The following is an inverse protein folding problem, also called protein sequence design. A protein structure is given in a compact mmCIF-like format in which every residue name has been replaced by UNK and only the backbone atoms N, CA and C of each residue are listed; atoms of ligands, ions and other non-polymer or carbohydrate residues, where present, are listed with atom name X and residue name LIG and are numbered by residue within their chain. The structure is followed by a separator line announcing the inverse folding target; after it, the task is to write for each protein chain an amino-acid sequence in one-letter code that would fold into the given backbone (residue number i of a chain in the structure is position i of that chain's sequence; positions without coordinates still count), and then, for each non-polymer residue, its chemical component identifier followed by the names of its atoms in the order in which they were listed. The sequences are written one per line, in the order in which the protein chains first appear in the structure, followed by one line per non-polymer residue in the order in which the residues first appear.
data_IF_360468246467
#
_entry.id   IF_360468246467
#
_cell.length_a   1.000
_cell.length_b   1.000
_cell.length_c   1.000
_cell.angle_alpha   90.00
_cell.angle_beta   90.00
_cell.angle_gamma   90.00
#
_symmetry.space_group_name_H-M   'P 1'
#
loop_
_entity.id
_entity.type
_entity.pdbx_description
1 polymer ?
#
# COMPACT_ATOMS: atom_id res chain seq x y z
N UNK A 1 -40.29 -0.10 -32.99
CA UNK A 1 -39.80 -0.47 -34.61
C UNK A 1 -40.57 -1.44 -35.11
N UNK A 2 -39.80 -2.76 -33.97
CA UNK A 2 -39.70 -4.26 -34.83
C UNK A 2 -41.39 -4.61 -34.57
N UNK A 3 -42.49 -4.01 -33.68
CA UNK A 3 -43.81 -4.36 -33.86
C UNK A 3 -44.28 -3.20 -35.00
N UNK A 4 -44.25 -2.14 -35.45
CA UNK A 4 -44.55 -1.57 -36.29
C UNK A 4 -43.95 -2.12 -37.72
N UNK A 5 -43.13 -2.73 -38.19
CA UNK A 5 -42.32 -3.44 -39.44
C UNK A 5 -43.17 -4.55 -39.47
N UNK A 6 -43.60 -5.44 -38.08
CA UNK A 6 -43.79 -6.87 -38.75
C UNK A 6 -45.34 -6.62 -38.93
N UNK A 7 -46.11 -5.64 -38.32
CA UNK A 7 -47.16 -4.81 -38.69
C UNK A 7 -47.72 -4.88 -39.94
N UNK A 8 -46.29 -4.13 -40.89
CA UNK A 8 -46.75 -3.44 -41.69
C UNK A 8 -46.40 -4.61 -43.00
N UNK A 9 -45.99 -5.49 -42.79
CA UNK A 9 -45.04 -6.71 -43.99
C UNK A 9 -46.41 -7.16 -44.52
N UNK A 10 -47.38 -7.18 -44.69
CA UNK A 10 -48.54 -7.61 -44.79
C UNK A 10 -48.99 -6.73 -45.81
N UNK A 11 -48.67 -5.44 -45.60
CA UNK A 11 -49.73 -4.08 -46.65
C UNK A 11 -48.23 -3.73 -47.54
N UNK A 12 -47.12 -3.98 -47.51
CA UNK A 12 -45.62 -3.50 -48.34
C UNK A 12 -44.75 -4.71 -48.95
N UNK A 13 -44.99 -5.35 -50.14
CA UNK A 13 -43.18 -5.76 -50.28
C UNK A 13 -42.45 -5.38 -50.07
N UNK A 14 -41.96 -3.96 -50.24
CA UNK A 14 -40.90 -3.03 -49.85
C UNK A 14 -39.99 -3.04 -48.68
N UNK A 15 -40.98 -3.86 -47.58
CA UNK A 15 -40.32 -4.16 -45.94
C UNK A 15 -39.28 -5.39 -46.22
N UNK A 16 -39.48 -6.00 -47.11
CA UNK A 16 -38.40 -7.18 -47.28
C UNK A 16 -37.15 -7.07 -47.19
N UNK A 17 -36.56 -5.96 -47.88
CA UNK A 17 -35.41 -5.71 -48.00
C UNK A 17 -34.97 -4.61 -46.58
N UNK A 18 -35.74 -4.13 -45.85
CA UNK A 18 -35.72 -3.87 -44.29
C UNK A 18 -35.40 -5.12 -43.62
N UNK A 19 -36.45 -5.67 -43.54
CA UNK A 19 -35.75 -7.14 -42.82
C UNK A 19 -34.47 -7.56 -42.64
N UNK A 20 -33.84 -7.64 -43.64
CA UNK A 20 -33.20 -8.11 -44.21
C UNK A 20 -31.72 -7.37 -43.60
N UNK A 21 -31.50 -6.00 -43.61
CA UNK A 21 -31.18 -5.03 -42.64
C UNK A 21 -31.03 -5.13 -41.66
N UNK A 22 -32.80 -5.20 -41.11
CA UNK A 22 -32.87 -5.24 -39.61
C UNK A 22 -32.50 -6.96 -38.93
N UNK A 23 -32.04 -7.43 -39.64
CA UNK A 23 -31.49 -8.90 -39.38
C UNK A 23 -29.58 -9.27 -38.75
N UNK A 24 -29.63 -8.59 -39.70
CA UNK A 24 -27.58 -8.27 -40.26
C UNK A 24 -27.65 -7.14 -38.88
N UNK A 25 -27.79 -6.30 -38.71
CA UNK A 25 -28.04 -5.54 -37.73
C UNK A 25 -28.23 -6.12 -36.24
N UNK A 26 -29.53 -6.65 -35.96
CA UNK A 26 -29.53 -7.51 -35.13
C UNK A 26 -28.84 -9.10 -34.61
N UNK A 27 -28.03 -9.35 -35.38
CA UNK A 27 -26.96 -10.54 -36.02
C UNK A 27 -25.55 -9.76 -34.90
N UNK A 28 -25.22 -8.34 -35.49
CA UNK A 28 -24.31 -7.73 -34.64
C UNK A 28 -24.32 -7.62 -33.47
N UNK A 29 -25.53 -7.19 -33.09
CA UNK A 29 -26.18 -6.43 -31.33
C UNK A 29 -26.03 -7.84 -30.89
N UNK A 30 -26.54 -9.17 -31.04
CA UNK A 30 -26.26 -10.03 -30.37
C UNK A 30 -25.36 -10.49 -30.04
N UNK A 31 -24.20 -10.73 -31.46
CA UNK A 31 -22.66 -10.48 -31.01
C UNK A 31 -22.01 -9.86 -30.20
N UNK A 32 -22.40 -8.59 -29.58
CA UNK A 32 -21.83 -7.39 -29.14
C UNK A 32 -22.59 -7.96 -27.92
N UNK A 33 -23.66 -7.95 -27.27
CA UNK A 33 -24.39 -8.12 -26.44
C UNK A 33 -23.67 -9.65 -25.75
N UNK A 34 -23.33 -10.37 -26.54
CA UNK A 34 -22.74 -11.95 -25.68
C UNK A 34 -21.52 -11.77 -25.49
N UNK A 35 -20.73 -10.69 -26.69
CA UNK A 35 -19.23 -10.26 -26.07
C UNK A 35 -19.03 -9.55 -24.66
N UNK A 36 -20.32 -8.27 -24.48
CA UNK A 36 -20.30 -8.06 -22.88
C UNK A 36 -20.58 -8.88 -22.12
N UNK A 37 -21.67 -9.93 -22.64
CA UNK A 37 -21.70 -10.52 -21.12
C UNK A 37 -20.29 -11.29 -20.57
N UNK A 38 -20.16 -11.65 -21.62
CA UNK A 38 -18.48 -12.47 -21.57
C UNK A 38 -17.85 -11.75 -20.33
N UNK A 39 -17.15 -10.34 -20.72
CA UNK A 39 -16.44 -9.42 -20.22
C UNK A 39 -17.09 -9.27 -18.97
N UNK A 40 -18.89 -8.88 -18.70
CA UNK A 40 -19.21 -8.92 -17.27
C UNK A 40 -19.13 -10.04 -16.52
N UNK A 41 -18.46 -11.15 -16.86
CA UNK A 41 -18.90 -12.85 -16.41
C UNK A 41 -17.79 -12.97 -15.79
N UNK A 42 -16.61 -12.45 -16.88
CA UNK A 42 -15.03 -12.22 -16.03
C UNK A 42 -14.64 -10.74 -15.20
N UNK A 43 -15.39 -9.59 -14.99
CA UNK A 43 -15.07 -9.37 -14.48
C UNK A 43 -15.43 -9.75 -12.94
N UNK A 44 -16.64 -10.08 -12.56
CA UNK A 44 -17.00 -10.69 -11.25
C UNK A 44 -16.04 -12.04 -11.23
N UNK A 45 -15.51 -12.95 -12.35
CA UNK A 45 -14.56 -14.02 -11.65
C UNK A 45 -13.48 -13.31 -11.19
N UNK A 46 -12.80 -12.41 -11.63
CA UNK A 46 -12.17 -11.78 -11.06
C UNK A 46 -12.03 -11.00 -9.90
N UNK A 47 -13.14 -10.01 -9.75
CA UNK A 47 -13.54 -9.61 -8.11
C UNK A 47 -13.64 -10.88 -7.06
N UNK A 48 -14.25 -11.78 -7.84
CA UNK A 48 -14.82 -13.05 -6.63
C UNK A 48 -12.90 -14.02 -6.47
N UNK A 49 -12.27 -13.72 -7.30
CA UNK A 49 -10.83 -14.60 -7.37
C UNK A 49 -10.21 -13.50 -6.54
N UNK A 50 -10.10 -12.02 -6.72
CA UNK A 50 -9.55 -11.53 -5.46
C UNK A 50 -10.14 -11.21 -4.17
N UNK A 51 -11.20 -11.75 -3.53
CA UNK A 51 -12.27 -11.53 -2.65
C UNK A 51 -11.65 -13.52 -1.37
N UNK A 52 -11.29 -14.49 -2.47
CA UNK A 52 -11.36 -16.14 -2.29
C UNK A 52 -9.98 -15.73 -1.66
N UNK A 53 -8.44 -15.26 -2.97
CA UNK A 53 -7.18 -15.38 -2.96
C UNK A 53 -7.11 -13.65 -2.80
N UNK A 54 -6.81 -13.00 -1.56
CA UNK A 54 -6.61 -11.99 -1.06
C UNK A 54 -4.84 -12.27 -2.02
N UNK A 55 -4.45 -10.92 -2.45
CA UNK A 55 -2.86 -11.09 -2.88
C UNK A 55 -2.01 -11.01 -1.09
N UNK A 56 -1.23 -11.93 -1.43
CA UNK A 56 -0.34 -12.10 0.28
C UNK A 56 0.32 -10.73 0.52
N UNK A 57 0.30 -10.67 1.38
CA UNK A 57 1.14 -9.70 1.90
C UNK A 57 2.41 -9.47 2.10
N UNK A 58 3.38 -9.01 1.17
CA UNK A 58 4.86 -9.17 1.10
C UNK A 58 5.38 -9.15 2.62
N UNK A 59 4.98 -8.72 3.95
CA UNK A 59 5.62 -8.66 5.14
C UNK A 59 4.22 -8.76 6.42
N UNK A 60 4.54 -10.26 6.60
CA UNK A 60 3.14 -10.23 8.11
C UNK A 60 3.46 -9.39 9.27
N UNK A 61 4.94 -9.15 8.93
CA UNK A 61 5.50 -8.83 10.34
C UNK A 61 6.89 -7.90 10.01
N UNK A 62 6.70 -6.51 10.52
CA UNK A 62 7.63 -5.65 10.26
C UNK A 62 8.62 -5.42 11.95
N UNK A 63 9.43 -5.06 11.70
CA UNK A 63 10.19 -4.78 13.63
C UNK A 63 9.57 -3.44 13.75
N UNK A 64 9.07 -2.55 12.53
CA UNK A 64 8.55 -0.87 12.93
C UNK A 64 6.63 -1.37 14.17
N UNK A 65 6.42 -2.84 14.23
CA UNK A 65 5.00 -3.12 14.71
C UNK A 65 5.01 -2.68 15.73
N UNK A 66 4.04 -1.88 16.47
CA UNK A 66 4.14 -2.17 17.65
C UNK A 66 3.46 -3.66 18.03
N UNK A 67 2.64 -4.30 17.28
CA UNK A 67 1.78 -5.04 17.67
C UNK A 67 2.41 -6.57 16.45
N UNK A 68 3.34 -6.95 16.25
CA UNK A 68 3.78 -7.76 14.97
C UNK A 68 2.31 -9.14 14.48
N UNK A 69 2.65 -8.80 13.25
CA UNK A 69 1.03 -9.55 12.77
C UNK A 69 -0.13 -8.40 12.39
N UNK A 70 0.11 -7.25 12.96
CA UNK A 70 -1.42 -6.54 12.77
C UNK A 70 -2.08 -7.00 13.81
N UNK A 71 -3.52 -6.80 14.23
CA UNK A 71 -4.61 -7.10 14.96
C UNK A 71 -5.90 -7.52 13.48
N UNK A 72 -6.72 -8.36 13.84
CA UNK A 72 -7.66 -8.20 13.28
C UNK A 72 -9.66 -8.00 14.24
N UNK A 73 -8.83 -7.91 15.12
CA UNK A 73 -9.87 -7.43 16.40
C UNK A 73 -9.74 -7.16 17.28
N UNK A 74 -10.34 -6.11 18.20
CA UNK A 74 -10.17 -5.24 19.01
C UNK A 74 -9.77 -6.14 20.33
N UNK A 75 -10.06 -7.48 20.65
CA UNK A 75 -9.82 -7.94 21.13
C UNK A 75 -8.43 -8.39 21.18
N UNK A 76 -7.69 -8.74 20.13
CA UNK A 76 -6.18 -9.43 20.20
C UNK A 76 -5.82 -8.23 20.79
N UNK A 77 -6.15 -6.81 20.73
CA UNK A 77 -5.61 -5.24 21.07
C UNK A 77 -5.03 -5.71 22.81
N UNK A 78 -6.37 -6.26 23.28
CA UNK A 78 -6.82 -6.14 24.84
C UNK A 78 -5.89 -7.40 25.17
N UNK A 79 -5.45 -8.25 24.67
CA UNK A 79 -5.12 -9.61 25.01
C UNK A 79 -3.10 -9.21 25.30
N UNK A 80 -3.13 -8.58 23.78
CA UNK A 80 -1.34 -7.53 23.86
C UNK A 80 -1.34 -6.79 24.70
N UNK A 81 -1.99 -5.67 25.05
CA UNK A 81 -2.39 -5.00 26.23
C UNK A 81 -1.93 -5.66 27.71
N UNK A 82 -3.04 -6.53 27.76
CA UNK A 82 -2.92 -7.47 29.26
C UNK A 82 -1.34 -8.43 29.67
N UNK A 83 -0.95 -8.81 28.29
CA UNK A 83 0.06 -9.68 28.61
C UNK A 83 1.23 -8.25 28.45
N UNK A 84 1.22 -7.38 28.20
CA UNK A 84 2.50 -6.63 28.27
C UNK A 84 3.68 -7.31 27.22
N UNK A 85 2.73 -7.98 25.80
CA UNK A 85 2.99 -8.03 24.55
C UNK A 85 4.33 -7.04 24.36
N UNK A 86 5.45 -7.21 24.04
CA UNK A 86 6.61 -6.29 23.62
C UNK A 86 6.32 -4.86 24.31
N UNK A 87 6.37 -4.65 25.40
CA UNK A 87 5.62 -3.85 25.78
C UNK A 87 4.81 -2.33 25.61
N UNK A 88 3.85 -3.12 24.80
CA UNK A 88 2.52 -2.36 24.44
C UNK A 88 1.43 -1.77 25.72
N UNK A 89 1.48 -2.31 26.65
CA UNK A 89 0.71 -1.63 27.62
C UNK A 89 1.69 -0.47 28.27
N UNK A 90 3.17 -0.75 28.57
CA UNK A 90 3.83 0.31 29.05
C UNK A 90 4.21 1.27 27.95
N UNK A 91 4.09 1.49 26.24
CA UNK A 91 3.97 2.28 25.70
C UNK A 91 2.47 3.41 25.54
N UNK A 92 1.36 2.69 25.71
CA UNK A 92 0.29 3.05 25.62
C UNK A 92 -0.24 4.19 26.91
N UNK A 93 0.22 3.07 28.44
CA UNK A 93 0.24 3.83 29.10
C UNK A 93 0.92 5.06 29.57
N UNK A 94 2.43 4.84 29.19
CA UNK A 94 3.01 5.94 29.03
C UNK A 94 2.67 7.68 28.77
N UNK A 95 1.84 7.51 27.25
CA UNK A 95 1.09 8.68 26.52
C UNK A 95 -0.12 8.84 26.95
N UNK A 96 -0.73 7.94 28.24
CA UNK A 96 -2.16 8.05 29.15
C UNK A 96 -3.20 6.91 28.17
N UNK A 97 -3.09 6.33 27.44
CA UNK A 97 -4.08 5.18 26.69
C UNK A 97 -4.21 4.30 27.64
N UNK A 98 -5.44 3.92 28.59
CA UNK A 98 -5.65 2.74 28.67
C UNK A 98 -6.72 1.85 28.73
N UNK A 99 -6.12 0.68 29.01
CA UNK A 99 -6.80 -0.49 29.08
C UNK A 99 -8.66 -0.08 29.13
N UNK A 100 -8.96 1.09 29.57
CA UNK A 100 -10.70 1.37 29.01
C UNK A 100 -10.82 1.64 27.95
N UNK A 101 -9.78 3.06 27.75
CA UNK A 101 -10.12 3.34 26.33
C UNK A 101 -10.18 2.19 25.39
N UNK A 102 -9.20 1.75 25.36
CA UNK A 102 -8.99 0.45 24.47
C UNK A 102 -10.72 -0.76 24.23
N UNK A 103 -11.21 -0.65 25.33
CA UNK A 103 -12.88 -1.28 25.05
C UNK A 103 -13.69 -0.74 24.43
N UNK A 104 -13.57 0.66 24.33
CA UNK A 104 -14.36 1.74 23.29
C UNK A 104 -13.91 1.42 21.61
N UNK A 105 -13.13 0.86 21.30
CA UNK A 105 -12.59 0.52 19.94
C UNK A 105 -13.54 0.43 19.06
N UNK A 106 -13.50 1.19 17.92
CA UNK A 106 -14.41 0.41 16.67
C UNK A 106 -13.70 0.90 15.67
N UNK A 107 -14.14 -0.43 14.26
CA UNK A 107 -13.55 -0.16 12.78
C UNK A 107 -14.07 0.72 12.17
N UNK A 108 -12.61 1.42 11.75
CA UNK A 108 -12.98 2.94 11.13
C UNK A 108 -11.96 2.62 9.46
N UNK A 109 -11.90 3.53 8.72
CA UNK A 109 -11.10 4.13 7.74
C UNK A 109 -10.27 4.93 8.40
N UNK A 110 -9.45 5.26 8.51
CA UNK A 110 -8.49 6.49 8.28
C UNK A 110 -7.76 7.21 7.38
N UNK A 111 -7.68 8.23 7.14
CA UNK A 111 -6.87 9.08 5.60
C UNK A 111 -5.59 9.74 6.15
N UNK A 112 -4.02 9.46 5.78
CA UNK A 112 -3.23 10.17 6.06
C UNK A 112 -3.91 11.47 5.66
N UNK A 113 -2.72 12.54 6.55
CA UNK A 113 -2.69 14.14 6.27
C UNK A 113 -1.73 14.38 7.29
N UNK A 114 -1.50 16.07 7.01
CA UNK A 114 -0.17 16.50 8.05
C UNK A 114 -0.34 16.62 9.07
N UNK A 115 -1.22 16.41 10.19
CA UNK A 115 -1.46 16.50 11.15
C UNK A 115 -1.61 15.42 11.73
N UNK A 116 -1.50 14.05 11.27
CA UNK A 116 -0.88 12.62 12.00
C UNK A 116 0.30 12.12 12.31
N UNK A 117 0.74 11.62 13.27
CA UNK A 117 1.40 10.86 13.45
C UNK A 117 1.65 9.40 13.80
N UNK A 118 2.21 8.27 13.23
CA UNK A 118 1.88 6.68 13.35
C UNK A 118 3.12 6.85 14.29
N UNK A 119 3.12 6.22 15.71
CA UNK A 119 3.74 5.47 16.25
C UNK A 119 4.12 3.99 16.29
N UNK A 120 5.56 4.33 16.10
CA UNK A 120 6.43 2.91 15.82
C UNK A 120 6.98 2.34 17.13
N UNK A 121 7.93 1.25 16.34
CA UNK A 121 9.65 0.77 17.32
C UNK A 121 10.24 1.36 16.72
N UNK A 122 11.01 1.01 15.57
CA UNK A 122 12.38 1.44 14.72
C UNK A 122 11.30 2.87 13.50
N UNK A 123 12.25 3.95 13.09
CA UNK A 123 11.87 4.89 12.35
C UNK A 123 12.55 4.18 11.01
N UNK A 124 11.19 4.19 9.98
CA UNK A 124 11.15 3.98 8.69
C UNK A 124 12.16 5.37 7.85
N UNK A 125 11.98 6.91 8.25
CA UNK A 125 12.32 8.16 8.00
C UNK A 125 12.99 8.74 8.65
N UNK A 126 13.94 9.36 8.45
CA UNK A 126 14.72 10.49 8.95
C UNK A 126 14.13 11.27 9.99
N UNK A 127 15.27 12.00 11.16
CA UNK A 127 14.59 12.95 11.56
C UNK A 127 14.66 14.45 10.93
N UNK A 128 15.25 14.47 10.43
CA UNK A 128 14.72 15.65 9.63
C UNK A 128 13.54 16.02 8.54
N UNK A 129 12.53 14.34 8.26
CA UNK A 129 11.70 14.64 8.26
C UNK A 129 10.42 14.47 8.96
N UNK A 130 10.96 15.37 10.29
CA UNK A 130 9.72 15.60 11.60
C UNK A 130 9.57 13.97 11.86
N UNK A 131 11.02 13.47 12.10
CA UNK A 131 10.56 12.24 12.96
C UNK A 131 11.23 12.59 14.29
N UNK A 132 9.93 12.43 14.85
CA UNK A 132 10.73 12.56 16.81
C UNK A 132 10.74 11.34 17.50
N UNK A 133 11.15 11.48 18.91
CA UNK A 133 11.21 10.27 19.60
C UNK A 133 10.45 10.47 20.99
N UNK A 134 10.20 9.53 21.92
CA UNK A 134 9.64 9.33 23.13
C UNK A 134 9.83 8.50 24.04
N UNK A 135 10.87 8.56 24.84
CA UNK A 135 11.00 7.30 26.40
C UNK A 135 10.07 6.55 26.94
N UNK A 136 9.59 6.10 27.13
CA UNK A 136 9.19 5.31 28.34
C UNK A 136 9.53 4.22 28.59
N UNK A 137 9.01 4.18 29.88
CA UNK A 137 9.79 3.28 30.97
C UNK A 137 9.05 1.90 30.98
N UNK A 138 9.84 0.67 30.93
CA UNK A 138 9.18 -0.88 31.22
C UNK A 138 9.26 -1.22 32.46
N UNK A 139 7.91 -1.84 32.41
CA UNK A 139 7.68 -2.96 33.35
C UNK A 139 8.29 -3.34 34.41
N UNK A 140 9.69 -4.20 33.38
CA UNK A 140 10.17 -5.02 33.49
C UNK A 140 12.17 -4.39 34.08
N UNK A 141 11.87 -2.81 34.05
CA UNK A 141 13.23 -2.03 34.36
C UNK A 141 13.71 -1.48 33.22
N UNK A 142 14.05 -0.40 33.27
CA UNK A 142 14.57 0.38 31.90
C UNK A 142 14.04 1.13 31.79
N UNK A 143 14.58 1.67 30.12
CA UNK A 143 13.47 2.72 29.23
C UNK A 143 13.97 2.33 28.01
N UNK A 144 12.54 1.97 27.03
CA UNK A 144 12.76 1.91 25.88
C UNK A 144 12.06 3.40 24.70
N UNK A 145 12.44 3.61 23.69
CA UNK A 145 12.17 4.39 23.07
C UNK A 145 10.79 3.92 22.24
N UNK A 146 10.38 4.92 21.36
CA UNK A 146 9.27 4.95 20.62
C UNK A 146 9.22 6.09 19.61
N UNK A 147 9.69 5.90 18.03
CA UNK A 147 9.21 6.76 17.46
C UNK A 147 7.82 7.43 16.38
N UNK A 148 7.48 8.63 16.39
CA UNK A 148 6.45 9.28 15.71
C UNK A 148 6.76 10.08 14.80
N UNK A 149 6.23 9.33 13.17
CA UNK A 149 6.47 9.90 11.81
C UNK A 149 5.28 10.12 11.88
N UNK A 150 5.24 11.80 10.90
CA UNK A 150 4.08 12.17 10.06
C UNK A 150 3.75 10.81 9.26
N UNK A 151 2.36 10.87 9.46
CA UNK A 151 1.87 9.99 8.39
C UNK A 151 1.79 9.79 6.72
N UNK A 152 1.80 11.29 6.64
CA UNK A 152 1.56 11.53 4.99
C UNK A 152 3.28 11.54 5.09
N UNK A 153 4.36 10.96 5.46
CA UNK A 153 5.58 10.76 4.80
C UNK A 153 5.43 8.97 3.75
N UNK A 154 4.36 8.31 4.23
CA UNK A 154 3.88 7.06 3.70
C UNK A 154 3.60 7.53 2.42
N UNK A 155 2.96 8.78 1.95
CA UNK A 155 2.59 8.71 0.90
C UNK A 155 3.37 8.92 -0.25
N UNK A 156 3.89 8.17 -1.06
CA UNK A 156 5.04 7.82 -1.86
C UNK A 156 4.26 8.57 -3.58
N UNK A 157 3.44 8.56 -3.89
CA UNK A 157 2.90 8.68 -5.31
C UNK A 157 1.94 10.05 -5.71
N UNK A 158 1.78 10.42 -6.69
CA UNK A 158 1.25 11.58 -6.74
C UNK A 158 -0.09 12.15 -6.33
N UNK A 159 -0.44 10.81 -6.35
CA UNK A 159 -2.28 11.05 -5.87
C UNK A 159 -2.45 10.48 -4.79
N UNK A 160 -1.34 9.78 -4.07
CA UNK A 160 -1.43 9.90 -2.41
C UNK A 160 -0.81 10.78 -1.98
N UNK A 161 -0.13 11.76 -2.23
CA UNK A 161 0.23 12.96 -1.91
C UNK A 161 -0.68 14.18 -1.71
N UNK A 162 -1.32 14.18 -2.75
CA UNK A 162 -2.33 14.58 -3.37
C UNK A 162 -3.86 14.24 -2.37
N UNK A 163 -4.06 13.14 -1.88
CA UNK A 163 -5.87 12.67 -1.76
C UNK A 163 -5.78 12.11 -0.12
N UNK A 164 -4.10 11.43 0.28
CA UNK A 164 -3.47 10.90 1.23
C UNK A 164 -3.95 9.71 1.43
N UNK A 165 -3.04 8.53 1.57
CA UNK A 165 -3.10 7.16 1.47
C UNK A 165 -4.01 6.91 2.59
N UNK A 166 -5.70 5.88 2.94
CA UNK A 166 -6.71 5.00 3.38
C UNK A 166 -6.01 3.74 4.31
N UNK A 167 -6.23 3.82 5.78
CA UNK A 167 -5.64 2.96 6.09
C UNK A 167 -6.69 2.23 7.13
N UNK A 168 -7.39 0.57 7.04
CA UNK A 168 -8.20 0.41 8.16
C UNK A 168 -7.53 0.33 9.39
N UNK A 169 -8.50 1.05 10.31
CA UNK A 169 -7.82 1.32 11.72
C UNK A 169 -8.86 1.09 12.87
N UNK A 170 -8.73 0.79 13.99
CA UNK A 170 -9.32 0.96 15.16
C UNK A 170 -9.43 2.62 16.12
N UNK A 171 -10.56 3.18 16.16
CA UNK A 171 -10.61 4.52 16.66
C UNK A 171 -11.42 4.49 18.03
N UNK A 172 -11.00 5.22 18.70
CA UNK A 172 -11.23 5.55 20.00
C UNK A 172 -11.12 6.94 21.17
N UNK A 173 -11.34 7.41 21.34
CA UNK A 173 -11.49 8.64 22.46
C UNK A 173 -10.75 8.73 23.77
N UNK A 174 -9.53 8.85 24.50
CA UNK A 174 -9.16 8.74 25.70
C UNK A 174 -9.37 9.96 25.90
N UNK A 175 -10.15 9.92 27.55
CA UNK A 175 -9.97 10.98 28.57
C UNK A 175 -9.02 11.50 28.37
N UNK A 176 -7.59 11.36 28.37
CA UNK A 176 -6.58 11.66 29.06
C UNK A 176 -5.43 11.99 28.02
N UNK A 177 -5.38 11.50 26.75
CA UNK A 177 -4.69 11.26 25.56
C UNK A 177 -5.83 12.29 24.15
N UNK A 178 -6.84 12.18 24.46
CA UNK A 178 -7.90 12.87 23.25
C UNK A 178 -8.32 11.29 22.28
N UNK A 179 -8.48 12.19 21.35
CA UNK A 179 -8.54 11.00 19.54
C UNK A 179 -7.21 10.33 19.50
N UNK A 180 -7.74 9.16 19.11
CA UNK A 180 -6.42 8.19 18.53
C UNK A 180 -7.11 7.38 17.50
N UNK A 181 -6.00 6.34 16.80
CA UNK A 181 -6.17 4.78 15.89
C UNK A 181 -5.61 4.13 16.11
N UNK A 182 -5.17 2.70 15.95
CA UNK A 182 -4.66 1.89 15.67
C UNK A 182 -4.53 1.31 14.42
N UNK A 183 -3.70 1.36 13.88
CA UNK A 183 -3.75 0.99 12.08
C UNK A 183 -3.88 -0.98 12.99
N UNK A 184 -4.77 -1.43 11.98
CA UNK A 184 -5.08 -3.15 11.60
C UNK A 184 -3.62 -3.77 11.51
N UNK A 185 -3.13 -3.25 10.15
CA UNK A 185 -1.91 -3.87 9.68
C UNK A 185 -0.73 -4.23 10.86
N UNK A 186 -0.33 -3.18 11.34
CA UNK A 186 0.77 -3.50 12.53
C UNK A 186 0.84 -3.07 13.93
N UNK A 187 -0.63 -2.84 14.32
CA UNK A 187 -1.19 -2.26 15.45
C UNK A 187 -0.42 -1.21 16.18
N UNK A 188 0.01 -0.19 15.30
CA UNK A 188 0.64 1.10 15.31
C UNK A 188 -0.41 1.98 15.76
N UNK A 189 0.09 2.87 16.80
CA UNK A 189 -1.41 3.89 17.10
C UNK A 189 -0.86 5.21 16.18
N UNK A 190 -2.06 5.92 15.88
CA UNK A 190 -2.07 7.30 14.78
C UNK A 190 -2.59 7.99 15.58
N UNK A 191 -2.28 9.27 16.25
CA UNK A 191 -2.21 10.53 16.60
C UNK A 191 -2.48 11.73 16.17
N UNK A 192 -2.91 12.23 16.76
CA UNK A 192 -2.88 13.90 15.85
C UNK A 192 -2.14 15.38 17.23
N UNK A 193 -1.50 14.59 18.17
CA UNK A 193 -0.62 15.32 18.83
C UNK A 193 0.62 14.74 19.39
N UNK A 194 1.29 15.14 19.65
CA UNK A 194 2.63 14.49 20.30
C UNK A 194 3.01 14.63 21.73
N UNK A 195 3.07 13.50 22.59
CA UNK A 195 2.49 13.68 23.72
C UNK A 195 3.94 14.90 24.59
N UNK A 196 3.37 15.04 25.85
CA UNK A 196 4.81 15.97 26.39
C UNK A 196 5.65 15.57 27.08
N UNK A 197 7.28 15.48 26.45
CA UNK A 197 8.44 14.80 26.65
C UNK A 197 8.61 14.38 25.67
N UNK A 198 7.87 14.28 24.47
CA UNK A 198 8.87 14.17 22.96
C UNK A 198 9.98 15.16 22.55
N UNK A 199 10.55 14.22 22.32
CA UNK A 199 12.27 15.11 22.08
C UNK A 199 12.26 15.35 20.26
N UNK A 200 12.49 16.30 20.29
CA UNK A 200 12.94 16.48 18.53
C UNK A 200 14.75 15.84 18.52
N UNK A 201 15.02 14.61 17.54
CA UNK A 201 16.65 14.25 17.70
C UNK A 201 17.53 15.38 17.83
N UNK A 202 18.12 15.98 18.67
CA UNK A 202 18.89 16.94 18.96
C UNK A 202 20.24 15.70 19.68
N UNK A 203 21.04 15.19 18.86
CA UNK A 203 22.06 14.62 18.64
C UNK A 203 23.30 15.43 18.65
N UNK A 204 24.30 15.37 19.28
CA UNK A 204 25.76 15.25 18.92
C UNK A 204 26.24 15.38 17.51
N UNK A 205 25.44 14.11 17.21
CA UNK A 205 26.12 13.64 16.17
C UNK A 205 24.99 13.77 15.09
N UNK A 206 25.20 14.87 14.13
CA UNK A 206 24.21 14.52 12.77
C UNK A 206 25.33 13.44 11.68
N UNK A 207 23.80 13.09 11.14
CA UNK A 207 24.09 12.11 9.61
C UNK A 207 23.60 12.08 8.54
N UNK A 208 24.20 11.90 7.41
CA UNK A 208 23.74 11.97 6.35
C UNK A 208 23.67 11.14 5.26
N UNK A 209 23.02 11.27 4.29
CA UNK A 209 23.06 9.79 3.92
C UNK A 209 23.03 10.37 2.07
N UNK A 210 23.84 9.73 1.23
CA UNK A 210 23.54 10.03 -0.75
C UNK A 210 23.85 8.70 -1.23
N UNK A 211 23.16 8.62 -2.38
CA UNK A 211 23.87 7.82 -3.58
C UNK A 211 23.61 8.30 -4.75
N UNK A 212 24.14 7.01 -5.28
CA UNK A 212 24.68 7.40 -7.09
C UNK A 212 24.08 6.41 -7.52
N UNK A 213 23.24 6.21 -8.86
CA UNK A 213 23.67 4.92 -9.32
C UNK A 213 24.72 4.93 -10.26
N UNK A 214 25.73 3.92 -10.01
CA UNK A 214 27.04 4.41 -10.51
C UNK A 214 26.88 3.65 -12.25
N UNK A 215 25.76 2.61 -12.08
CA UNK A 215 25.67 2.30 -13.80
C UNK A 215 24.70 3.68 -14.49
N UNK A 216 24.54 4.27 -14.29
CA UNK A 216 23.25 5.40 -15.05
C UNK A 216 24.33 6.86 -15.04
N UNK A 217 25.34 6.91 -13.41
CA UNK A 217 26.19 7.91 -13.44
C UNK A 217 25.40 9.06 -13.01
N UNK A 218 24.17 8.66 -12.33
CA UNK A 218 23.88 9.79 -11.33
C UNK A 218 23.46 9.84 -10.62
N UNK A 219 23.03 10.55 -9.60
CA UNK A 219 22.58 10.36 -7.98
C UNK A 219 20.97 9.98 -8.11
N UNK A 220 21.17 8.64 -7.47
CA UNK A 220 20.33 7.91 -6.78
C UNK A 220 18.38 8.57 -6.97
N UNK A 221 18.78 9.26 -6.27
CA UNK A 221 17.51 10.13 -6.29
C UNK A 221 16.74 10.97 -7.22
N UNK A 222 17.70 10.88 -8.61
CA UNK A 222 17.45 11.29 -9.50
C UNK A 222 17.15 10.81 -10.74
N UNK A 223 17.12 9.37 -10.58
CA UNK A 223 16.99 8.55 -11.32
C UNK A 223 15.49 7.16 -11.19
N UNK A 224 15.46 6.39 -11.63
CA UNK A 224 14.62 5.08 -11.65
C UNK A 224 15.68 4.31 -11.91
N UNK A 225 16.06 3.66 -10.65
CA UNK A 225 17.01 2.01 -10.66
C UNK A 225 16.41 1.28 -11.39
N UNK A 226 17.16 0.65 -12.70
CA UNK A 226 16.90 -0.20 -13.56
C UNK A 226 17.11 -1.83 -12.98
N UNK A 227 16.67 -2.91 -12.75
CA UNK A 227 17.31 -4.12 -12.69
C UNK A 227 18.95 -4.27 -13.22
N UNK A 228 19.48 -4.53 -11.96
CA UNK A 228 21.05 -5.32 -12.25
C UNK A 228 21.98 -3.64 -12.05
N UNK A 229 20.98 -2.43 -11.66
CA UNK A 229 21.77 -1.14 -11.52
C UNK A 229 22.61 -1.45 -10.32
N UNK A 230 23.83 -0.66 -10.14
CA UNK A 230 24.80 -0.61 -8.70
C UNK A 230 24.64 0.15 -8.32
N UNK A 231 24.17 0.61 -7.02
CA UNK A 231 24.02 2.06 -5.81
C UNK A 231 25.20 1.93 -4.87
N UNK A 232 25.77 2.97 -5.40
CA UNK A 232 26.44 3.17 -3.67
C UNK A 232 26.35 4.32 -3.11
N UNK A 233 25.82 3.88 -1.48
CA UNK A 233 25.30 4.38 -0.96
C UNK A 233 26.65 5.33 -0.08
N UNK A 234 26.79 6.62 0.28
CA UNK A 234 27.63 7.00 1.16
C UNK A 234 26.84 7.43 2.43
N UNK A 235 27.24 7.20 3.41
CA UNK A 235 27.09 7.53 4.92
C UNK A 235 28.01 8.34 5.61
N UNK A 236 27.46 9.39 6.45
CA UNK A 236 28.93 10.53 6.90
C UNK A 236 27.85 10.94 7.91
N UNK A 237 28.91 11.02 9.43
CA UNK A 237 28.61 11.33 10.31
C UNK A 237 29.85 12.62 10.79
N UNK A 238 28.97 13.36 11.69
CA UNK A 238 29.61 14.73 12.17
C UNK A 238 29.60 15.15 13.31
N UNK A 239 30.89 15.60 14.02
CA UNK A 239 30.16 15.86 15.51
C UNK A 239 30.43 17.01 15.86
N UNK A 240 28.90 17.27 15.56
CA UNK A 240 28.55 18.55 16.16
C UNK A 240 28.93 19.19 17.56
N UNK A 241 29.06 18.53 18.38
CA UNK A 241 29.25 19.09 20.25
C UNK A 241 30.75 19.36 20.01
N UNK A 242 30.76 19.67 21.27
CA UNK A 242 32.20 19.89 22.15
C UNK A 242 33.23 19.35 22.67
N UNK A 243 32.77 18.12 22.92
CA UNK A 243 33.76 16.94 23.20
C UNK A 243 33.78 15.88 22.63
N UNK A 244 35.02 14.79 22.22
CA UNK A 244 35.14 13.74 20.95
C UNK A 244 34.13 12.47 21.58
N UNK A 245 33.53 12.18 21.00
CA UNK A 245 32.43 10.97 20.97
C UNK A 245 32.62 9.77 19.95
N UNK A 246 32.75 8.72 21.15
CA UNK A 246 32.97 7.06 20.42
C UNK A 246 31.45 6.75 19.50
N UNK A 247 31.37 7.20 17.68
CA UNK A 247 30.46 6.59 17.21
C UNK A 247 30.91 5.25 16.34
N UNK A 248 29.32 4.39 16.71
CA UNK A 248 29.08 3.46 15.63
C UNK A 248 28.09 4.31 14.24
N UNK A 249 28.62 3.84 13.36
CA UNK A 249 27.78 4.32 11.97
C UNK A 249 26.38 2.90 12.11
N UNK A 250 25.09 3.05 11.68
CA UNK A 250 24.60 2.09 11.57
C UNK A 250 23.71 2.49 10.61
N UNK A 251 23.33 1.54 9.78
CA UNK A 251 22.23 1.24 8.38
C UNK A 251 21.26 0.25 8.53
N UNK A 252 19.99 0.80 8.89
CA UNK A 252 18.85 -0.40 8.04
C UNK A 252 18.59 -0.62 6.98
N UNK A 253 18.87 -1.89 6.40
CA UNK A 253 18.71 -2.13 5.35
C UNK A 253 17.47 -2.56 4.68
N UNK A 254 16.14 -2.87 5.74
CA UNK A 254 15.68 -3.78 5.73
C UNK A 254 14.43 -3.44 4.13
N UNK A 255 14.40 -2.38 3.70
CA UNK A 255 13.85 -1.45 2.58
C UNK A 255 14.63 -1.85 1.38
N UNK A 256 15.87 -1.59 1.61
CA UNK A 256 16.65 -1.90 0.26
C UNK A 256 16.61 -3.02 -0.08
N UNK A 257 16.61 -4.53 0.96
CA UNK A 257 16.81 -5.55 0.52
C UNK A 257 15.52 -6.15 0.06
N UNK A 258 14.38 -5.45 -0.17
CA UNK A 258 13.49 -5.68 -0.48
C UNK A 258 13.45 -5.96 -2.05
N UNK A 259 14.50 -5.12 -2.65
CA UNK A 259 14.49 -4.67 -3.97
C UNK A 259 16.24 -4.72 -4.44
N UNK A 260 17.26 -5.04 -3.59
CA UNK A 260 18.85 -5.53 -4.46
C UNK A 260 19.33 -5.95 -3.46
N UNK A 261 20.29 -7.12 -3.87
CA UNK A 261 21.21 -7.75 -2.58
C UNK A 261 22.82 -6.52 -2.41
N UNK A 262 23.06 -6.76 -1.07
CA UNK A 262 24.24 -6.12 -0.67
C UNK A 262 25.65 -6.81 -1.32
N UNK A 263 26.60 -6.05 -2.15
CA UNK A 263 27.22 -6.49 -3.30
C UNK A 263 29.01 -6.33 -2.18
N UNK A 264 29.24 -5.14 -1.30
CA UNK A 264 30.10 -4.72 -0.53
C UNK A 264 29.40 -4.06 0.65
N UNK A 265 30.14 -4.21 1.30
CA UNK A 265 29.49 -3.79 2.92
C UNK A 265 30.39 -3.02 3.23
N UNK A 266 31.40 -2.25 2.70
CA UNK A 266 32.75 -1.83 2.76
C UNK A 266 33.06 -1.86 4.07
N UNK A 267 33.13 -2.59 4.87
CA UNK A 267 33.72 -3.08 5.80
C UNK A 267 32.48 -3.20 7.25
N UNK A 268 31.65 -2.65 6.89
CA UNK A 268 30.39 -3.26 8.18
C UNK A 268 30.27 -4.58 7.83
N UNK A 269 29.34 -4.95 9.72
CA UNK A 269 29.05 -6.22 9.27
C UNK A 269 27.43 -5.87 9.51
N UNK A 270 26.71 -6.71 8.58
CA UNK A 270 25.45 -7.32 8.26
C UNK A 270 24.64 -8.07 9.12
N UNK A 271 23.85 -7.91 10.30
CA UNK A 271 22.86 -8.63 11.23
C UNK A 271 21.72 -9.30 10.23
N UNK A 272 21.66 -10.44 9.55
CA UNK A 272 20.67 -10.70 8.92
C UNK A 272 19.50 -11.07 9.14
N UNK A 273 19.14 -10.84 10.81
CA UNK A 273 18.04 -11.18 11.85
C UNK A 273 17.38 -9.95 11.68
N UNK A 274 18.30 -8.50 11.57
CA UNK A 274 17.52 -7.61 12.05
C UNK A 274 17.65 -6.37 10.73
N UNK A 275 18.41 -6.89 9.30
CA UNK A 275 18.77 -6.02 8.22
C UNK A 275 19.41 -5.29 8.79
N UNK A 276 20.34 -4.89 9.97
CA UNK A 276 21.30 -4.24 10.36
C UNK A 276 22.39 -3.98 10.13
N UNK A 277 23.18 -2.87 9.00
CA UNK A 277 24.58 -2.82 8.76
C UNK A 277 25.28 -1.76 9.83
N UNK A 278 25.81 -2.51 10.11
CA UNK A 278 26.80 -1.59 11.33
C UNK A 278 28.79 -1.64 11.23
N UNK A 279 29.23 -0.40 11.66
CA UNK A 279 30.17 -0.39 11.66
C UNK A 279 31.31 -0.21 12.95
N UNK A 280 32.05 -0.91 13.07
CA UNK A 280 33.02 -0.55 13.93
C UNK A 280 32.96 0.93 14.95
N UNK A 281 32.86 0.98 15.96
CA UNK A 281 33.04 2.47 16.63
C UNK A 281 34.14 3.22 16.28
N UNK A 282 34.20 4.37 16.15
CA UNK A 282 35.44 5.51 16.17
C UNK A 282 34.86 6.70 16.63
N UNK A 283 36.16 7.09 17.24
CA UNK A 283 35.90 7.95 17.86
C UNK A 283 36.15 9.51 17.39
N UNK A 284 35.22 10.47 17.19
CA UNK A 284 35.16 11.23 16.61
C UNK A 284 35.84 12.83 17.55
N UNK A 285 36.26 13.48 17.15
CA UNK A 285 36.67 14.78 17.78
C UNK A 285 35.46 16.16 17.51
N UNK A 286 35.61 17.29 18.05
CA UNK A 286 34.71 18.35 17.44
C UNK A 286 35.06 18.64 16.56
N UNK A 287 33.75 18.60 15.38
CA UNK A 287 34.11 19.04 13.93
C UNK A 287 34.14 18.02 12.94
N UNK A 288 34.58 16.68 13.57
CA UNK A 288 35.18 15.77 12.48
C UNK A 288 34.32 15.36 11.89
N UNK A 289 34.65 14.39 10.74
CA UNK A 289 33.51 13.85 9.98
C UNK A 289 34.40 12.47 9.89
N UNK A 290 33.27 11.76 9.77
CA UNK A 290 34.15 10.28 9.10
C UNK A 290 32.93 9.72 7.85
N UNK A 291 33.07 8.47 6.80
CA UNK A 291 32.21 8.26 6.02
C UNK A 291 32.72 7.24 5.60
N UNK A 292 31.59 6.08 5.87
CA UNK A 292 31.45 4.61 5.12
C UNK A 292 30.68 4.53 3.81
N UNK A 293 30.68 3.77 3.43
CA UNK A 293 30.02 3.16 2.17
C UNK A 293 29.89 1.84 1.78
N UNK A 294 28.52 1.39 1.27
CA UNK A 294 28.22 -0.31 1.03
C UNK A 294 27.57 0.45 -0.46
N UNK A 295 27.85 -0.83 -1.20
CA UNK A 295 27.23 -1.07 -2.41
C UNK A 295 26.33 -2.05 -2.75
N UNK A 296 25.39 -1.45 -3.30
CA UNK A 296 23.79 -2.94 -3.53
C UNK A 296 23.83 -2.79 -5.01
N UNK A 297 23.14 -4.26 -5.80
CA UNK A 297 23.37 -4.72 -6.84
C UNK A 297 21.30 -5.05 -6.76
N UNK A 298 20.65 -3.89 -7.56
CA UNK A 298 19.32 -4.02 -7.85
C UNK A 298 19.18 -5.50 -8.41
N UNK A 299 17.87 -5.77 -8.03
CA UNK A 299 17.61 -7.46 -8.00
C UNK A 299 17.27 -7.22 -9.97
N UNK A 300 17.92 -8.73 -10.64
CA UNK A 300 18.07 -8.67 -12.11
C UNK A 300 16.35 -8.96 -12.31
N UNK A 301 15.54 -9.20 -11.33
CA UNK A 301 14.18 -9.19 -11.57
C UNK A 301 13.76 -8.93 -10.21
N UNK A 302 13.15 -7.99 -10.84
CA UNK A 302 12.20 -6.89 -9.57
C UNK A 302 11.01 -7.74 -8.97
N UNK A 303 10.81 -7.63 -7.56
CA UNK A 303 9.87 -8.83 -6.91
C UNK A 303 8.67 -7.92 -7.17
N UNK A 304 7.51 -8.53 -7.53
CA UNK A 304 6.24 -8.29 -7.59
C UNK A 304 5.61 -8.25 -6.96
N UNK A 305 5.58 -8.59 -5.63
CA UNK A 305 4.90 -8.58 -4.40
C UNK A 305 4.22 -7.49 -4.26
N UNK A 306 2.86 -7.72 -3.42
CA UNK A 306 2.33 -6.89 -2.97
C UNK A 306 2.54 -6.07 -2.02
N UNK A 307 2.03 -4.51 -2.25
CA UNK A 307 3.10 -3.82 -0.31
C UNK A 307 2.78 -3.91 0.41
N UNK A 308 3.27 -4.34 1.68
CA UNK A 308 3.24 -4.51 2.97
C UNK A 308 1.86 -3.99 3.63
N UNK A 309 1.16 -4.44 4.53
CA UNK A 309 0.00 -4.05 5.18
C UNK A 309 0.44 -3.50 6.51
N UNK A 310 2.11 -3.88 7.25
CA UNK A 310 2.03 -3.65 8.51
C UNK A 310 3.19 -2.44 8.19
N UNK A 311 3.66 -2.65 6.84
CA UNK A 311 4.81 -1.32 6.50
C UNK A 311 4.09 -0.82 5.42
N UNK A 312 3.35 0.20 4.89
CA UNK A 312 3.52 0.62 3.68
C UNK A 312 4.76 0.97 3.02
N UNK A 313 5.85 1.38 3.74
CA UNK A 313 7.00 1.56 2.67
C UNK A 313 7.00 0.14 2.06
N UNK A 314 7.12 -0.90 2.67
CA UNK A 314 7.56 -2.54 2.05
C UNK A 314 7.16 -2.46 0.78
N UNK A 315 7.73 -2.95 0.24
CA UNK A 315 7.26 -3.38 -2.15
C UNK A 315 6.54 -2.54 -2.25
N UNK A 316 6.81 -1.01 -2.21
CA UNK A 316 6.16 0.14 -2.95
C UNK A 316 6.53 0.83 -3.92
N UNK A 317 7.94 0.18 -4.28
CA UNK A 317 8.70 0.75 -5.45
C UNK A 317 9.50 1.65 -5.85
N UNK A 318 9.86 2.06 -3.92
CA UNK A 318 10.71 3.12 -3.60
C UNK A 318 11.66 2.55 -2.86
N UNK A 319 12.67 2.41 -3.07
CA UNK A 319 13.74 2.22 -2.00
C UNK A 319 14.38 3.55 -0.85
N UNK A 320 13.42 3.13 0.11
CA UNK A 320 13.55 4.07 1.30
C UNK A 320 14.52 3.83 2.08
N UNK A 321 15.75 4.66 2.49
CA UNK A 321 17.26 4.67 3.42
C UNK A 321 17.18 5.68 4.02
N UNK A 322 16.95 5.94 5.34
CA UNK A 322 16.85 6.66 6.47
C UNK A 322 18.31 6.83 7.28
N UNK A 323 18.86 8.18 7.63
CA UNK A 323 19.37 8.21 8.72
C UNK A 323 18.55 9.46 9.12
N UNK A 324 19.10 10.39 9.17
CA UNK A 324 18.66 11.83 9.73
C UNK A 324 17.83 12.57 8.72
N UNK A 325 18.41 12.34 7.36
CA UNK A 325 17.48 12.23 6.20
C UNK A 325 16.97 11.07 5.28
N UNK A 326 16.24 11.52 5.07
CA UNK A 326 15.37 10.21 4.04
C UNK A 326 16.17 10.49 2.66
N UNK A 327 16.73 9.26 2.01
CA UNK A 327 17.04 8.99 0.74
C UNK A 327 15.69 7.93 0.20
N UNK A 328 15.57 8.53 -1.04
CA UNK A 328 14.71 7.60 -1.98
C UNK A 328 14.85 7.14 -3.43
N UNK A 329 15.20 6.17 -3.86
CA UNK A 329 15.34 5.86 -4.75
C UNK A 329 14.36 4.85 -5.71
N UNK A 330 13.85 5.39 -6.72
CA UNK A 330 12.70 5.21 -7.47
C UNK A 330 13.21 3.78 -7.58
N UNK A 331 12.22 2.72 -8.10
CA UNK A 331 13.06 1.25 -8.88
C UNK A 331 11.71 1.34 -9.96
N UNK A 332 12.45 0.59 -11.18
CA UNK A 332 11.29 0.03 -12.26
C UNK A 332 10.59 -0.73 -12.35
N UNK A 333 9.83 -1.12 -11.26
CA UNK A 333 8.97 -2.46 -10.66
C UNK A 333 7.82 -2.35 -11.96
N UNK A 334 7.93 -4.46 -12.28
CA UNK A 334 6.77 -5.02 -13.34
C UNK A 334 5.72 -4.14 -13.46
N UNK A 335 4.79 -4.86 -14.68
CA UNK A 335 3.52 -3.85 -14.87
C UNK A 335 2.83 -4.42 -13.67
N UNK A 336 2.60 -5.73 -13.43
CA UNK A 336 1.73 -6.32 -12.33
C UNK A 336 1.95 -5.06 -11.25
N UNK A 337 2.74 -4.48 -10.47
CA UNK A 337 2.73 -3.77 -9.65
C UNK A 337 1.83 -2.32 -9.87
N UNK A 338 2.01 -1.87 -10.72
CA UNK A 338 1.43 -1.09 -11.58
C UNK A 338 -0.31 -0.67 -11.52
N UNK A 339 -0.70 -1.69 -11.83
CA UNK A 339 -2.21 -2.13 -11.49
C UNK A 339 -2.41 -2.21 -10.03
N UNK A 340 -1.39 -2.64 -9.16
CA UNK A 340 -1.87 -2.81 -7.35
C UNK A 340 -1.82 -1.31 -7.36
N UNK A 341 -1.05 -0.77 -7.84
CA UNK A 341 -1.22 1.06 -7.38
C UNK A 341 -2.57 1.80 -7.31
N UNK A 342 -2.65 1.75 -8.89
CA UNK A 342 -3.99 1.88 -9.32
C UNK A 342 -5.44 1.59 -8.76
N UNK A 343 -5.24 0.12 -8.08
CA UNK A 343 -5.97 -0.41 -7.78
C UNK A 343 -6.73 0.35 -6.51
N UNK A 344 -5.06 0.50 -5.61
CA UNK A 344 -5.26 1.66 -4.16
C UNK A 344 -5.81 2.76 -4.48
N UNK A 345 -5.74 2.98 -5.67
CA UNK A 345 -6.32 4.95 -5.80
C UNK A 345 -7.57 4.50 -5.45
N UNK A 346 -8.51 3.36 -5.79
CA UNK A 346 -9.98 3.42 -5.72
C UNK A 346 -10.31 3.41 -4.38
N UNK A 347 -11.25 4.08 -4.15
CA UNK A 347 -12.25 3.76 -2.48
C UNK A 347 -12.32 2.63 -2.33
N UNK A 348 -12.31 2.04 -1.29
CA UNK A 348 -12.48 0.62 -0.91
C UNK A 348 -14.01 0.28 -0.43
N UNK A 349 -14.43 -0.25 -1.55
CA UNK A 349 -15.72 -0.66 -1.71
C UNK A 349 -16.04 -2.03 -0.69
N UNK A 350 -17.11 -1.80 0.02
CA UNK A 350 -17.27 -3.16 0.91
C UNK A 350 -17.36 -4.05 -0.04
N UNK A 351 -16.53 -5.61 0.29
CA UNK A 351 -16.75 -6.79 -0.52
C UNK A 351 -17.83 -7.45 -0.96
N UNK A 352 -18.97 -6.58 -0.10
CA UNK A 352 -20.76 -7.42 -0.55
C UNK A 352 -21.21 -6.30 -1.39
N UNK A 353 -20.79 -5.33 -1.85
CA UNK A 353 -21.28 -4.07 -2.32
C UNK A 353 -20.38 -3.96 -3.49
N UNK A 354 -19.38 -4.47 -4.01
CA UNK A 354 -18.47 -4.48 -5.01
C UNK A 354 -19.33 -6.26 -5.83
N UNK A 355 -19.15 -7.37 -4.92
CA UNK A 355 -20.26 -8.36 -5.80
C UNK A 355 -21.91 -7.84 -6.07
N UNK A 356 -22.54 -7.44 -5.00
CA UNK A 356 -23.79 -6.76 -5.49
C UNK A 356 -23.74 -5.79 -7.11
N UNK A 357 -22.90 -5.32 -7.26
CA UNK A 357 -23.22 -4.52 -8.18
C UNK A 357 -22.61 -5.21 -9.34
N UNK A 358 -21.80 -6.06 -9.02
CA UNK A 358 -21.13 -7.38 -10.22
C UNK A 358 -22.50 -7.78 -10.57
N UNK A 359 -22.95 -9.20 -9.66
CA UNK A 359 -23.95 -9.44 -9.60
C UNK A 359 -25.52 -8.30 -10.68
N UNK A 360 -25.76 -7.06 -10.29
CA UNK A 360 -26.50 -6.52 -11.09
C UNK A 360 -26.20 -6.37 -12.51
N UNK A 361 -24.96 -5.94 -12.72
CA UNK A 361 -24.30 -5.94 -14.11
C UNK A 361 -24.25 -6.94 -15.10
N UNK A 362 -24.12 -8.21 -14.39
CA UNK A 362 -24.36 -9.45 -15.29
C UNK A 362 -25.64 -9.74 -15.35
N UNK A 363 -26.63 -9.43 -14.30
CA UNK A 363 -27.93 -9.35 -14.52
C UNK A 363 -28.32 -8.66 -15.69
N UNK A 364 -28.14 -7.47 -16.05
CA UNK A 364 -28.38 -6.73 -16.97
C UNK A 364 -28.28 -7.11 -18.28
N UNK A 365 -26.48 -7.59 -18.29
CA UNK A 365 -26.07 -8.05 -19.40
C UNK A 365 -26.61 -9.02 -20.06
N UNK A 366 -27.29 -10.28 -18.80
CA UNK A 366 -28.13 -11.64 -19.64
C UNK A 366 -29.35 -10.96 -19.87
N UNK A 367 -30.18 -10.21 -19.54
CA UNK A 367 -31.28 -10.01 -20.05
C UNK A 367 -31.14 -9.15 -21.12
N UNK A 368 -30.24 -8.29 -21.67
CA UNK A 368 -30.25 -7.78 -22.59
C UNK A 368 -29.57 -8.84 -23.90
N UNK A 369 -28.95 -9.25 -23.38
CA UNK A 369 -28.42 -10.97 -24.49
C UNK A 369 -29.43 -11.74 -24.54
N UNK A 370 -30.54 -11.96 -23.31
CA UNK A 370 -31.63 -12.98 -24.11
C UNK A 370 -32.93 -12.43 -24.88
N UNK A 371 -33.16 -10.82 -24.40
CA UNK A 371 -33.96 -10.28 -25.63
C UNK A 371 -33.43 -9.91 -26.62
N UNK A 372 -32.19 -9.74 -27.00
CA UNK A 372 -31.68 -9.62 -28.28
C UNK A 372 -31.98 -10.86 -29.38
N UNK A 373 -31.35 -12.32 -28.57
CA UNK A 373 -31.51 -13.43 -29.05
C UNK A 373 -32.96 -14.05 -29.13
N UNK A 374 -34.04 -13.31 -27.95
CA UNK A 374 -35.18 -13.82 -28.51
C UNK A 374 -35.73 -12.98 -29.66
N UNK A 375 -35.50 -11.68 -29.84
CA UNK A 375 -35.89 -11.00 -30.80
C UNK A 375 -35.39 -11.51 -32.61
N UNK A 376 -33.98 -12.01 -32.13
CA UNK A 376 -33.66 -13.06 -33.33
C UNK A 376 -34.68 -14.21 -34.15
N UNK A 377 -34.44 -14.99 -32.84
CA UNK A 377 -35.53 -16.27 -32.83
C UNK A 377 -37.05 -15.70 -33.83
N UNK A 378 -37.64 -14.32 -33.03
CA UNK A 378 -38.81 -14.40 -33.60
C UNK A 378 -39.02 -13.90 -34.85
N UNK A 379 -37.85 -12.99 -35.35
CA UNK A 379 -37.28 -12.53 -37.11
C UNK A 379 -37.41 -13.86 -37.76
N UNK A 380 -36.60 -14.74 -36.98
CA UNK A 380 -36.40 -16.07 -38.14
C UNK A 380 -37.71 -17.06 -38.21
N UNK A 381 -38.45 -16.75 -37.15
CA UNK A 381 -40.05 -17.64 -37.57
C UNK A 381 -40.66 -17.27 -38.29
N UNK A 382 -40.46 -15.32 -38.27
CA UNK A 382 -41.39 -14.68 -39.22
C UNK A 382 -41.03 -14.86 -40.79
N UNK A 383 -39.80 -14.35 -40.72
CA UNK A 383 -38.75 -14.62 -42.48
C UNK A 383 -39.51 -16.03 -42.87
N UNK A 384 -39.42 -17.18 -41.99
CA UNK A 384 -39.14 -18.60 -41.89
C UNK A 384 -41.14 -18.74 -42.69
N UNK A 385 -42.26 -18.49 -41.77
CA UNK A 385 -43.25 -18.23 -42.24
C UNK A 385 -43.74 -16.99 -43.44
N UNK A 386 -43.21 -16.46 -43.80
CA UNK A 386 -43.07 -15.17 -44.66
C UNK A 386 -43.09 -16.43 -46.03
N UNK A 387 -41.72 -17.15 -46.12
CA UNK A 387 -41.16 -17.85 -47.13
C UNK A 387 -41.71 -19.19 -47.79
N UNK A 388 -42.87 -19.53 -46.30
CA UNK A 388 -43.40 -20.85 -46.50
C UNK A 388 -45.41 -20.58 -47.02
N UNK A 389 -45.14 -19.26 -47.14
CA UNK A 389 -47.16 -19.19 -47.63
C UNK A 389 -47.87 -19.25 -46.21
N UNK A 390 -47.68 -19.20 -45.12
CA UNK A 390 -48.47 -19.53 -43.76
C UNK A 390 -49.01 -17.97 -43.43
N UNK A 391 -48.48 -16.86 -43.88
CA UNK A 391 -48.64 -15.59 -43.40
C UNK A 391 -49.91 -14.95 -44.72
N UNK A 392 -50.67 -15.47 -45.58
CA UNK A 392 -50.87 -14.96 -46.60
C UNK A 392 -52.59 -14.86 -46.37
#
# INVERSE_FOLDING_TARGET
MFRKLVAGLSYSPSLVGELSAYDRRLKREVFLRKLGLIAAVLAVGVQAFVLLYPPESANPTSENDLVYGGITAPSELLAAYDTNAQNLRDIYSSIGISRHDLASLHSQTIRSDTSLYVVSRTPLFGSQDGVSTYPYSKAAGGQGIVYFTPLSLYDNDSFSRQHGSTYPALTAVSDTFGEFAVLTGSGNLVVHKLPNGTQANESQITYSKTAINATQSQPANRTTAQPSDRIVYQLTAQNTGDTAIDVAIEDRLGDVLEYATLTDNGGGALDTATNVLVWPAAQLVPGQKISKQFTVRVAAAIPATGRGDSNPASYDCLITNSLDNTLNVPVACPAAKQVEVIARQLPPVAASTSLATGVTVVTIALFFYARARQQREELRLIRHDLNTGALS
#
